data_IF_299541126084
#
_entry.id   IF_299541126084
#
_cell.length_a   1.000
_cell.length_b   1.000
_cell.length_c   1.000
_cell.angle_alpha   90.00
_cell.angle_beta   90.00
_cell.angle_gamma   90.00
#
_symmetry.space_group_name_H-M   'P 1'
#
loop_
_entity.id
_entity.type
_entity.pdbx_description
1 polymer ?
#
# COMPACT_ATOMS: atom_id res chain seq x y z
N UNK A 1 -67.02 39.62 -5.44
CA UNK A 1 -66.80 39.44 -4.22
C UNK A 1 -65.26 38.59 -3.59
N UNK A 2 -64.58 38.87 -3.43
CA UNK A 2 -64.44 38.88 -1.68
C UNK A 2 -64.42 37.78 -1.15
N UNK A 3 -62.96 37.28 -0.45
CA UNK A 3 -62.04 38.26 0.47
C UNK A 3 -61.18 37.20 0.77
N UNK A 4 -59.83 37.15 0.93
CA UNK A 4 -58.69 37.59 2.13
C UNK A 4 -58.84 36.79 3.33
N UNK A 5 -58.03 36.08 3.54
CA UNK A 5 -57.41 36.00 4.87
C UNK A 5 -56.36 34.65 5.13
N UNK A 6 -54.99 34.91 5.16
CA UNK A 6 -54.35 35.03 6.46
C UNK A 6 -53.75 34.30 7.27
N UNK A 7 -52.48 34.03 7.65
CA UNK A 7 -51.73 33.01 8.30
C UNK A 7 -50.51 32.48 7.81
N UNK A 8 -49.60 32.93 8.24
CA UNK A 8 -48.85 33.06 9.29
C UNK A 8 -48.21 32.17 9.54
N UNK A 9 -46.59 32.17 9.47
CA UNK A 9 -45.57 31.48 10.54
C UNK A 9 -45.59 30.11 10.78
N UNK A 10 -44.04 29.41 10.61
CA UNK A 10 -43.82 28.14 10.90
C UNK A 10 -42.04 28.18 10.73
N UNK A 11 -41.71 29.37 11.31
CA UNK A 11 -39.80 28.94 11.23
C UNK A 11 -39.54 27.94 12.26
N UNK A 12 -39.02 26.51 11.33
CA UNK A 12 -38.91 25.39 12.19
C UNK A 12 -37.35 25.51 12.36
N UNK A 13 -36.82 25.50 13.23
CA UNK A 13 -35.78 24.78 13.99
C UNK A 13 -34.40 24.27 12.85
N UNK A 14 -33.49 24.95 13.03
CA UNK A 14 -31.80 24.97 12.59
C UNK A 14 -31.61 23.85 13.80
N UNK A 15 -31.71 22.84 13.68
CA UNK A 15 -31.08 22.08 14.54
C UNK A 15 -30.01 21.28 14.05
N UNK A 16 -28.38 22.00 14.99
CA UNK A 16 -27.19 22.20 14.75
C UNK A 16 -27.19 20.06 15.04
N UNK A 17 -26.18 19.64 14.06
CA UNK A 17 -26.18 17.86 13.84
C UNK A 17 -24.38 18.31 14.90
N UNK A 18 -25.04 17.30 16.25
CA UNK A 18 -23.51 17.07 16.50
C UNK A 18 -22.67 16.62 16.45
N UNK A 19 -21.46 17.41 16.16
CA UNK A 19 -20.33 16.94 15.69
C UNK A 19 -19.55 15.65 16.11
N UNK A 20 -19.52 14.52 15.02
CA UNK A 20 -19.37 13.16 15.76
C UNK A 20 -17.50 13.51 16.43
N UNK A 21 -17.79 12.44 17.47
CA UNK A 21 -16.68 12.33 18.59
C UNK A 21 -15.25 12.34 17.36
N UNK A 22 -14.37 13.10 17.79
CA UNK A 22 -12.86 12.07 17.12
C UNK A 22 -12.84 11.03 17.54
N UNK A 23 -12.52 9.90 16.53
CA UNK A 23 -11.78 8.53 16.42
C UNK A 23 -10.54 9.27 17.14
N UNK A 24 -10.29 8.12 18.18
CA UNK A 24 -9.05 7.77 19.03
C UNK A 24 -7.77 7.93 18.19
N UNK A 25 -7.10 8.76 18.42
CA UNK A 25 -5.93 8.73 17.73
C UNK A 25 -5.05 7.74 18.04
N UNK A 26 -4.47 7.20 16.89
CA UNK A 26 -3.20 5.99 17.64
C UNK A 26 -2.66 7.01 18.59
N UNK A 27 -2.07 6.10 19.25
CA UNK A 27 -0.41 6.96 20.50
C UNK A 27 0.56 6.59 19.32
N UNK A 28 0.68 8.07 19.17
CA UNK A 28 2.19 7.89 18.95
C UNK A 28 3.34 7.10 19.71
N UNK A 29 4.19 6.01 18.26
CA UNK A 29 4.41 5.04 19.07
C UNK A 29 5.94 5.79 19.97
N UNK A 30 5.95 5.41 21.27
CA UNK A 30 7.44 5.84 21.83
C UNK A 30 8.25 5.42 20.86
N UNK A 31 9.12 7.48 20.73
CA UNK A 31 10.61 7.71 20.01
C UNK A 31 11.61 6.47 20.76
N UNK A 32 11.63 5.17 19.93
CA UNK A 32 12.89 4.41 20.50
C UNK A 32 14.16 5.35 20.60
N UNK A 33 15.27 5.51 20.92
CA UNK A 33 15.91 6.09 21.73
C UNK A 33 16.98 4.94 20.84
N UNK A 34 17.12 5.66 18.77
CA UNK A 34 18.32 5.07 18.16
C UNK A 34 19.19 4.45 18.79
N UNK A 35 19.41 2.96 19.31
CA UNK A 35 21.01 2.72 18.61
C UNK A 35 21.26 3.26 17.54
N UNK A 36 22.49 3.73 17.17
CA UNK A 36 23.29 4.06 15.96
C UNK A 36 23.88 2.87 15.62
N UNK A 37 23.33 1.74 15.20
CA UNK A 37 23.69 0.95 14.24
C UNK A 37 23.20 1.96 12.96
N UNK A 38 24.29 2.32 12.80
CA UNK A 38 24.73 3.09 11.68
C UNK A 38 25.43 1.39 10.53
N UNK A 39 24.07 1.05 10.02
CA UNK A 39 24.24 0.16 8.59
C UNK A 39 24.97 0.47 7.74
N UNK A 40 26.34 -0.02 7.33
CA UNK A 40 26.82 0.46 6.27
C UNK A 40 25.99 1.13 4.86
N UNK A 41 25.76 2.31 4.78
CA UNK A 41 25.25 2.71 3.65
C UNK A 41 25.72 1.76 2.50
N UNK A 42 25.08 0.66 2.41
CA UNK A 42 25.02 0.40 0.70
C UNK A 42 24.63 1.06 -0.31
N UNK A 43 25.50 1.93 -0.50
CA UNK A 43 25.23 2.80 -1.65
C UNK A 43 24.98 2.33 -2.92
N UNK A 44 24.36 2.14 -4.09
CA UNK A 44 24.06 1.23 -4.95
C UNK A 44 22.74 1.06 -5.03
N UNK A 45 22.10 0.67 -6.94
CA UNK A 45 21.67 -0.78 -7.29
C UNK A 45 21.67 -1.67 -6.77
N UNK A 46 21.46 -2.56 -5.40
CA UNK A 46 21.29 -4.32 -5.45
C UNK A 46 19.98 -5.01 -6.52
N UNK A 47 20.36 -6.41 -7.06
CA UNK A 47 19.50 -6.85 -8.15
C UNK A 47 19.20 -8.39 -7.07
N UNK A 48 17.70 -8.55 -6.38
CA UNK A 48 17.34 -9.30 -5.84
C UNK A 48 17.24 -10.29 -6.71
N UNK A 49 16.67 -11.94 -6.55
CA UNK A 49 16.74 -12.66 -7.60
C UNK A 49 15.66 -13.57 -6.55
N UNK A 50 14.38 -13.66 -6.82
CA UNK A 50 13.11 -14.80 -5.96
C UNK A 50 12.66 -15.95 -7.01
N UNK A 51 12.96 -16.63 -6.75
CA UNK A 51 12.45 -17.99 -7.16
C UNK A 51 10.85 -18.13 -6.97
N UNK A 52 9.95 -18.40 -7.87
CA UNK A 52 8.69 -18.31 -7.81
C UNK A 52 7.97 -19.84 -8.35
N UNK A 53 6.88 -20.30 -7.88
CA UNK A 53 5.97 -21.58 -8.06
C UNK A 53 5.78 -21.82 -9.80
N UNK A 54 5.59 -20.70 -10.40
CA UNK A 54 5.38 -20.89 -11.64
C UNK A 54 5.55 -19.58 -12.48
N UNK A 55 5.36 -19.02 -13.99
CA UNK A 55 5.74 -18.05 -14.38
C UNK A 55 4.87 -17.25 -14.93
N UNK A 56 3.52 -17.56 -14.30
CA UNK A 56 2.06 -16.93 -14.12
C UNK A 56 2.43 -16.22 -12.77
N UNK A 57 2.81 -16.52 -11.74
CA UNK A 57 3.02 -15.66 -10.59
C UNK A 57 4.14 -15.09 -11.18
N UNK A 58 5.31 -15.09 -11.51
CA UNK A 58 6.34 -13.81 -11.94
C UNK A 58 5.49 -12.59 -12.67
N UNK A 59 4.68 -13.40 -13.48
CA UNK A 59 4.46 -12.27 -14.46
C UNK A 59 3.48 -11.47 -13.77
N UNK A 60 2.41 -12.14 -13.15
CA UNK A 60 1.79 -11.63 -12.53
C UNK A 60 2.36 -9.99 -11.69
N UNK A 61 3.33 -10.90 -10.68
CA UNK A 61 4.16 -10.11 -9.91
C UNK A 61 4.95 -8.94 -10.36
N UNK A 62 5.32 -9.04 -11.68
CA UNK A 62 5.75 -8.06 -12.69
C UNK A 62 5.17 -6.89 -13.20
N UNK A 63 4.06 -7.32 -13.26
CA UNK A 63 2.76 -6.78 -14.04
C UNK A 63 2.74 -5.43 -13.69
N UNK A 64 2.39 -4.26 -14.41
CA UNK A 64 2.20 -2.90 -14.01
C UNK A 64 1.05 -2.37 -13.00
N UNK A 65 0.02 -3.74 -13.13
CA UNK A 65 -1.24 -3.45 -12.27
C UNK A 65 -0.94 -3.78 -10.55
N UNK A 66 -0.07 -4.09 -10.50
CA UNK A 66 0.18 -3.69 -8.93
C UNK A 66 0.72 -2.89 -8.28
N UNK A 67 1.55 -2.12 -9.85
CA UNK A 67 1.99 -1.15 -9.90
C UNK A 67 3.23 -0.45 -8.28
N UNK A 68 3.82 -1.61 -8.29
CA UNK A 68 4.87 -1.75 -7.27
C UNK A 68 6.21 -1.15 -7.31
N UNK A 69 6.86 -1.37 -8.38
CA UNK A 69 8.37 -1.06 -8.76
C UNK A 69 7.64 1.00 -8.81
N UNK A 70 6.59 1.79 -9.09
CA UNK A 70 6.63 3.22 -9.42
C UNK A 70 6.61 3.58 -7.64
N UNK A 71 5.95 2.67 -6.42
CA UNK A 71 5.83 2.64 -5.79
C UNK A 71 6.83 2.44 -5.13
N UNK A 72 8.10 1.93 -5.06
CA UNK A 72 9.00 1.66 -4.36
C UNK A 72 10.31 2.19 -5.03
N UNK A 73 10.49 2.44 -6.41
CA UNK A 73 11.48 3.19 -6.76
C UNK A 73 12.02 1.79 -7.36
N UNK A 74 11.98 0.45 -7.64
CA UNK A 74 12.19 -0.58 -8.03
C UNK A 74 11.72 -0.84 -9.36
N UNK A 75 13.22 -1.42 -10.04
CA UNK A 75 12.37 -1.84 -11.45
C UNK A 75 12.32 -3.27 -11.39
N UNK A 76 10.84 -4.47 -11.15
CA UNK A 76 10.82 -5.32 -11.44
C UNK A 76 10.42 -6.21 -12.87
N UNK A 77 11.37 -7.43 -12.73
CA UNK A 77 11.42 -8.31 -13.99
C UNK A 77 10.93 -9.82 -14.00
N UNK A 78 9.85 -10.49 -14.75
CA UNK A 78 10.27 -11.70 -14.60
C UNK A 78 10.69 -12.11 -16.09
N UNK A 79 11.64 -13.20 -15.54
CA UNK A 79 12.68 -14.08 -16.28
C UNK A 79 12.50 -15.50 -15.75
N UNK A 80 12.64 -16.44 -16.96
CA UNK A 80 12.67 -18.04 -16.79
C UNK A 80 14.50 -18.05 -16.44
N UNK A 81 14.68 -18.75 -15.90
CA UNK A 81 16.21 -19.37 -15.84
C UNK A 81 15.90 -20.82 -15.50
N UNK A 82 16.69 -21.61 -16.26
CA UNK A 82 17.08 -23.06 -16.03
C UNK A 82 15.57 -23.66 -15.47
N UNK A 83 14.45 -23.28 -16.38
CA UNK A 83 12.99 -24.21 -16.32
C UNK A 83 12.68 -23.56 -14.77
N UNK A 84 12.70 -22.66 -14.20
CA UNK A 84 12.58 -22.04 -13.04
C UNK A 84 11.87 -20.62 -13.18
N UNK A 85 10.89 -20.01 -12.54
CA UNK A 85 10.63 -18.91 -12.59
C UNK A 85 11.11 -17.67 -11.41
N UNK A 86 11.75 -16.67 -12.11
CA UNK A 86 12.50 -15.79 -11.20
C UNK A 86 11.55 -14.58 -11.70
N UNK A 87 11.57 -13.67 -10.33
CA UNK A 87 11.52 -12.39 -10.20
C UNK A 87 12.80 -11.91 -9.89
N UNK A 88 13.27 -10.70 -10.81
CA UNK A 88 14.19 -9.67 -10.15
C UNK A 88 13.69 -8.53 -9.98
N UNK A 89 14.14 -8.30 -8.83
CA UNK A 89 14.04 -6.38 -7.92
C UNK A 89 15.22 -5.78 -8.24
N UNK A 90 15.46 -5.23 -9.00
CA UNK A 90 16.25 -4.05 -8.49
C UNK A 90 16.12 -2.43 -8.32
N UNK A 91 17.01 -1.90 -7.24
CA UNK A 91 16.90 -0.77 -6.83
C UNK A 91 17.86 -0.32 -5.28
N UNK A 92 17.66 0.63 -4.63
CA UNK A 92 18.95 0.59 -3.48
C UNK A 92 18.06 -0.41 -2.41
N UNK A 93 18.44 -1.23 -1.35
CA UNK A 93 18.55 -1.54 -0.06
C UNK A 93 16.96 -1.90 0.31
N UNK A 94 16.94 0.04 1.05
CA UNK A 94 15.48 0.08 1.17
C UNK A 94 14.30 -0.05 0.47
N UNK A 95 14.19 0.03 -0.60
CA UNK A 95 13.17 0.23 -1.69
C UNK A 95 13.39 -1.17 -2.18
N UNK A 96 14.06 -1.81 -2.40
CA UNK A 96 14.23 -3.86 -2.38
C UNK A 96 13.30 -4.61 -1.15
N UNK A 97 13.57 -3.89 0.26
CA UNK A 97 13.20 -4.53 0.95
C UNK A 97 11.68 -3.70 1.17
N UNK A 98 11.22 -2.82 0.75
CA UNK A 98 9.68 -2.64 0.47
C UNK A 98 9.44 -2.95 -0.83
N UNK A 99 9.71 -3.18 -1.67
CA UNK A 99 9.26 -3.75 -2.75
C UNK A 99 9.20 -5.25 -2.31
N UNK A 100 9.86 -6.77 -1.64
CA UNK A 100 9.78 -7.54 -1.20
C UNK A 100 8.53 -7.81 -0.30
N UNK A 101 8.19 -6.88 0.42
CA UNK A 101 6.91 -6.48 1.42
C UNK A 101 5.96 -6.81 0.55
N UNK A 102 5.10 -5.70 -0.18
CA UNK A 102 4.59 -5.87 -1.30
C UNK A 102 4.52 -6.80 -2.11
N UNK A 103 5.57 -7.19 -2.28
CA UNK A 103 5.16 -8.32 -3.40
C UNK A 103 4.94 -9.70 -2.41
N UNK A 104 5.14 -9.96 -0.99
CA UNK A 104 4.16 -10.80 -0.21
C UNK A 104 3.12 -10.27 -0.20
N UNK A 105 2.68 -9.19 0.08
CA UNK A 105 0.65 -8.87 0.69
C UNK A 105 0.26 -9.36 -1.03
N UNK A 106 0.95 -9.37 -1.85
CA UNK A 106 0.50 -9.27 -3.29
C UNK A 106 0.05 -11.12 -3.74
N UNK A 107 0.51 -11.86 -2.85
CA UNK A 107 1.00 -13.10 -2.89
C UNK A 107 -0.41 -14.05 -2.11
N UNK A 108 -0.15 -13.21 -1.24
CA UNK A 108 -1.04 -13.56 0.47
C UNK A 108 -2.64 -13.19 0.02
N UNK A 109 -2.66 -11.95 -0.72
CA UNK A 109 -3.88 -11.73 -1.68
C UNK A 109 -4.34 -12.28 -2.33
N UNK A 110 -3.77 -13.01 -3.47
CA UNK A 110 -4.16 -14.16 -4.34
C UNK A 110 -4.75 -15.43 -4.16
N UNK A 111 -4.52 -15.39 -2.92
CA UNK A 111 -4.21 -16.96 -2.24
C UNK A 111 -3.28 -17.78 -3.09
N UNK A 112 -2.06 -17.43 -3.14
CA UNK A 112 -0.74 -18.52 -3.83
C UNK A 112 -0.51 -19.13 -2.58
N UNK A 113 -0.71 -18.93 -1.39
CA UNK A 113 -0.05 -19.85 0.10
C UNK A 113 -0.95 -20.74 0.69
N UNK A 114 -1.80 -21.27 -0.77
CA UNK A 114 -2.82 -22.76 -0.50
C UNK A 114 -2.03 -23.95 -0.78
N UNK A 115 -1.32 -24.56 0.30
CA UNK A 115 -0.25 -25.90 0.08
C UNK A 115 -1.77 -27.41 -0.19
#
# INVERSE_FOLDING_TARGET
>A
GAAAEAGAAGEAARRGSPRPSALPQPASPPATAGADLEAPALEGELMLSILLPNAEVADFLASSDLSIGPRTGTKLAARQAGGQAVLQVAGPPLANAVACYLLQEALWMRGGFRR
#
